data_IF_796843025261
#
_entry.id   IF_796843025261
#
_cell.length_a   1.000
_cell.length_b   1.000
_cell.length_c   1.000
_cell.angle_alpha   90.00
_cell.angle_beta   90.00
_cell.angle_gamma   90.00
#
_symmetry.space_group_name_H-M   'P 1'
#
loop_
_entity.id
_entity.type
_entity.pdbx_description
1 polymer ?
#
# COMPACT_ATOMS: atom_id res chain seq x y z
N UNK A 1 -62.90 -14.58 7.34
CA UNK A 1 -61.50 -15.04 7.61
C UNK A 1 -60.71 -13.29 7.04
N UNK A 2 -60.57 -12.59 7.89
CA UNK A 2 -59.84 -11.35 7.48
C UNK A 2 -57.88 -11.88 7.12
N UNK A 3 -57.80 -11.85 5.87
CA UNK A 3 -56.03 -12.20 5.79
C UNK A 3 -54.92 -10.77 6.26
N UNK A 4 -54.56 -10.84 7.31
CA UNK A 4 -53.56 -9.98 7.91
C UNK A 4 -53.05 -9.41 6.65
N UNK A 5 -52.92 -8.35 6.38
CA UNK A 5 -51.62 -7.76 5.33
C UNK A 5 -50.27 -7.91 6.26
N UNK A 6 -49.51 -8.27 6.15
CA UNK A 6 -48.06 -8.36 6.79
C UNK A 6 -47.35 -7.14 6.21
N UNK A 7 -48.12 -5.97 6.54
CA UNK A 7 -47.22 -4.79 6.47
C UNK A 7 -45.94 -4.44 6.73
N UNK A 8 -44.92 -5.09 6.34
CA UNK A 8 -43.38 -4.82 6.11
C UNK A 8 -42.87 -2.77 6.11
N UNK A 9 -42.42 -2.74 6.78
CA UNK A 9 -41.71 -1.00 6.51
C UNK A 9 -41.40 -0.59 4.76
N UNK A 10 -42.00 0.57 4.96
CA UNK A 10 -42.73 1.05 3.47
C UNK A 10 -41.17 1.72 3.23
N UNK A 11 -41.20 0.99 2.13
CA UNK A 11 -39.69 1.07 0.82
C UNK A 11 -39.18 2.74 0.61
N UNK A 12 -38.52 3.17 1.23
CA UNK A 12 -37.80 4.70 0.86
C UNK A 12 -37.62 4.29 -0.60
N UNK A 13 -38.00 5.55 -1.24
CA UNK A 13 -37.74 5.60 -2.91
C UNK A 13 -36.12 6.50 -3.15
N UNK A 14 -35.38 5.78 -3.75
CA UNK A 14 -34.12 5.95 -3.33
C UNK A 14 -33.84 5.79 -5.09
N UNK A 15 -33.31 6.72 -5.93
CA UNK A 15 -33.21 7.08 -7.01
C UNK A 15 -32.00 6.00 -7.57
N UNK A 16 -31.99 5.03 -8.57
CA UNK A 16 -30.49 4.12 -8.60
C UNK A 16 -29.93 5.18 -9.43
N UNK A 17 -30.95 6.09 -10.06
CA UNK A 17 -29.43 6.71 -11.22
C UNK A 17 -28.39 7.69 -10.45
N UNK A 18 -28.99 8.12 -9.10
CA UNK A 18 -28.24 8.78 -8.52
C UNK A 18 -27.05 8.20 -7.64
N UNK A 19 -27.99 7.02 -7.18
CA UNK A 19 -26.83 5.88 -6.39
C UNK A 19 -25.77 5.68 -7.44
N UNK A 20 -25.78 5.66 -8.79
CA UNK A 20 -25.31 5.15 -9.67
C UNK A 20 -24.17 6.05 -9.41
N UNK A 21 -24.19 7.71 -10.23
CA UNK A 21 -23.45 8.65 -10.23
C UNK A 21 -22.66 8.64 -9.02
N UNK A 22 -22.82 8.54 -7.73
CA UNK A 22 -22.27 8.64 -6.19
C UNK A 22 -21.25 7.69 -6.44
N UNK A 23 -21.61 6.38 -6.71
CA UNK A 23 -20.50 5.44 -7.15
C UNK A 23 -19.96 5.64 -8.14
N UNK A 24 -19.78 6.05 -9.63
CA UNK A 24 -19.28 6.39 -10.36
C UNK A 24 -18.30 7.83 -9.59
N UNK A 25 -18.65 8.62 -9.03
CA UNK A 25 -17.19 9.65 -8.32
C UNK A 25 -16.45 8.70 -6.82
N UNK A 26 -16.17 7.99 -6.95
CA UNK A 26 -16.26 6.54 -5.85
C UNK A 26 -16.33 7.05 -4.86
N UNK A 27 -17.44 7.36 -4.38
CA UNK A 27 -17.99 7.33 -2.77
C UNK A 27 -18.26 6.24 -2.43
N UNK A 28 -17.83 6.04 -1.27
CA UNK A 28 -18.70 4.83 -0.09
C UNK A 28 -19.50 4.20 0.04
N UNK A 29 -20.15 3.21 0.30
CA UNK A 29 -21.27 2.63 0.49
C UNK A 29 -21.80 3.88 1.93
N UNK A 30 -21.23 3.73 2.82
CA UNK A 30 -21.54 4.36 4.07
C UNK A 30 -21.61 6.18 3.58
N UNK A 31 -21.27 6.66 2.67
CA UNK A 31 -21.53 8.41 2.29
C UNK A 31 -22.74 8.15 1.61
N UNK A 32 -22.78 7.34 0.93
CA UNK A 32 -24.06 7.15 -0.06
C UNK A 32 -25.34 6.58 0.90
N UNK A 33 -25.14 5.77 1.44
CA UNK A 33 -26.00 5.74 2.95
C UNK A 33 -26.69 7.12 3.34
N UNK A 34 -25.60 7.52 3.95
CA UNK A 34 -25.72 8.77 4.62
C UNK A 34 -26.69 9.64 3.84
N UNK A 35 -25.89 10.40 2.59
CA UNK A 35 -26.82 11.22 1.93
C UNK A 35 -27.86 10.71 1.42
N UNK A 36 -28.76 9.68 1.29
CA UNK A 36 -29.73 8.88 1.09
C UNK A 36 -30.91 8.62 2.62
N UNK A 37 -30.18 8.90 3.69
CA UNK A 37 -30.72 9.09 5.07
C UNK A 37 -31.05 7.34 5.71
N UNK A 38 -30.39 6.48 4.52
CA UNK A 38 -30.72 5.05 5.11
C UNK A 38 -29.55 4.19 5.87
N UNK A 39 -30.00 2.90 6.23
CA UNK A 39 -28.67 2.19 6.27
C UNK A 39 -27.96 1.81 5.32
N UNK A 40 -26.38 1.49 5.28
CA UNK A 40 -25.60 0.16 4.56
C UNK A 40 -25.98 -0.47 4.19
N UNK A 41 -27.04 -1.51 4.62
CA UNK A 41 -27.53 -2.61 4.42
C UNK A 41 -28.44 -2.30 3.53
N UNK A 42 -29.40 -1.49 3.41
CA UNK A 42 -30.37 -1.16 2.64
C UNK A 42 -29.81 -0.89 1.39
N UNK A 43 -28.71 -0.22 1.54
CA UNK A 43 -28.12 0.46 0.13
C UNK A 43 -27.56 -1.20 -0.75
N UNK A 44 -27.05 -2.19 0.26
CA UNK A 44 -26.27 -2.97 0.05
C UNK A 44 -27.11 -4.31 -0.88
N UNK A 45 -27.68 -4.81 -0.12
CA UNK A 45 -29.08 -5.43 -0.70
C UNK A 45 -29.96 -5.10 -1.99
N UNK A 46 -30.31 -3.56 -2.27
CA UNK A 46 -30.83 -2.84 -2.90
C UNK A 46 -30.50 -2.69 -4.70
N UNK A 47 -28.95 -2.25 -4.25
CA UNK A 47 -28.10 -1.44 -5.12
C UNK A 47 -26.63 -1.93 -5.44
N UNK A 48 -27.10 -3.50 -5.11
CA UNK A 48 -25.03 -3.96 -5.24
C UNK A 48 -25.09 -4.03 -7.17
N UNK A 49 -25.51 -4.27 -7.87
CA UNK A 49 -24.96 -4.25 -9.09
C UNK A 49 -24.58 -2.62 -9.93
N UNK A 50 -25.85 -2.28 -9.38
CA UNK A 50 -25.52 -0.18 -9.34
C UNK A 50 -24.70 0.15 -8.98
N UNK A 51 -24.17 0.21 -8.01
CA UNK A 51 -23.14 -0.02 -7.05
C UNK A 51 -21.83 0.03 -7.82
N UNK A 52 -21.91 -1.85 -8.14
CA UNK A 52 -20.53 -2.25 -8.63
C UNK A 52 -20.40 -1.78 -10.25
N UNK A 53 -21.32 -1.37 -10.93
CA UNK A 53 -21.19 -0.57 -12.37
C UNK A 53 -20.88 0.64 -12.47
N UNK A 54 -21.53 1.47 -11.18
CA UNK A 54 -20.84 2.72 -11.00
C UNK A 54 -19.14 2.88 -10.71
N UNK A 55 -19.02 1.83 -10.16
CA UNK A 55 -17.62 1.80 -9.38
C UNK A 55 -16.97 1.44 -10.46
N UNK A 56 -17.01 0.47 -11.59
CA UNK A 56 -16.51 0.03 -13.03
C UNK A 56 -16.11 1.50 -13.60
N UNK A 57 -17.22 1.82 -13.94
CA UNK A 57 -17.09 3.16 -14.63
C UNK A 57 -16.54 4.04 -13.83
N UNK A 58 -16.60 4.89 -12.89
CA UNK A 58 -15.62 5.59 -12.51
C UNK A 58 -14.09 5.11 -12.83
N UNK A 59 -13.82 3.69 -12.39
CA UNK A 59 -12.62 3.09 -12.21
C UNK A 59 -11.57 3.31 -13.87
N UNK A 60 -12.74 3.08 -14.72
CA UNK A 60 -12.40 2.95 -16.18
C UNK A 60 -12.20 5.24 -16.38
N UNK A 61 -12.95 5.80 -16.08
CA UNK A 61 -12.52 7.46 -16.34
C UNK A 61 -11.15 7.66 -15.29
N UNK A 62 -10.81 6.97 -14.00
CA UNK A 62 -9.45 7.47 -13.68
C UNK A 62 -8.52 6.90 -14.19
N UNK A 63 -8.78 5.93 -15.04
CA UNK A 63 -7.74 5.22 -16.09
C UNK A 63 -7.50 5.99 -17.00
N UNK A 64 -8.62 6.48 -17.54
CA UNK A 64 -8.48 7.32 -18.67
C UNK A 64 -7.56 8.42 -18.27
N UNK A 65 -7.49 9.30 -17.13
CA UNK A 65 -7.21 10.34 -17.05
C UNK A 65 -5.72 9.91 -16.82
N UNK A 66 -5.52 9.23 -16.39
CA UNK A 66 -4.21 8.76 -15.75
C UNK A 66 -3.39 8.13 -17.16
N UNK A 67 -4.33 7.72 -17.99
CA UNK A 67 -3.68 7.37 -19.37
C UNK A 67 -3.18 8.72 -20.29
N UNK A 68 -3.76 9.32 -20.18
CA UNK A 68 -3.53 10.76 -20.27
C UNK A 68 -2.28 11.30 -20.31
N UNK A 69 -2.15 11.13 -18.40
CA UNK A 69 -0.78 12.55 -18.24
C UNK A 69 0.17 11.23 -18.58
N UNK A 70 0.17 9.78 -18.66
CA UNK A 70 1.30 9.11 -19.03
C UNK A 70 1.67 9.55 -20.59
N UNK A 71 0.64 9.83 -21.49
CA UNK A 71 0.65 10.67 -22.70
C UNK A 71 1.74 11.39 -22.85
N UNK A 72 0.98 12.67 -22.14
CA UNK A 72 2.11 13.64 -21.84
C UNK A 72 3.39 13.85 -21.05
N UNK A 73 3.40 12.75 -21.25
CA UNK A 73 5.55 12.51 -19.96
C UNK A 73 5.44 12.85 -18.86
N UNK A 74 4.52 12.65 -17.88
CA UNK A 74 4.78 12.77 -16.46
C UNK A 74 5.34 11.61 -16.09
N UNK A 75 6.63 11.84 -15.61
CA UNK A 75 7.66 10.38 -14.65
C UNK A 75 6.54 9.48 -13.91
N UNK A 76 6.14 10.26 -12.90
CA UNK A 76 5.62 9.76 -12.13
C UNK A 76 4.45 8.36 -12.53
N UNK A 77 3.16 9.50 -13.40
CA UNK A 77 2.00 8.66 -13.88
C UNK A 77 2.93 7.27 -14.88
N UNK A 78 4.05 7.50 -15.28
CA UNK A 78 4.90 6.49 -16.44
C UNK A 78 5.05 5.61 -15.68
N UNK A 79 5.53 6.02 -14.14
CA UNK A 79 6.72 4.38 -13.55
C UNK A 79 5.15 4.03 -12.57
N UNK A 80 4.18 4.83 -12.19
CA UNK A 80 3.69 3.92 -11.15
C UNK A 80 2.52 3.51 -12.41
N UNK A 81 2.02 3.55 -13.70
CA UNK A 81 1.50 2.74 -14.92
C UNK A 81 2.19 1.73 -15.32
N UNK A 82 3.69 1.80 -15.08
CA UNK A 82 4.32 0.90 -15.58
C UNK A 82 4.56 -0.24 -14.39
N UNK A 83 4.46 0.03 -13.26
CA UNK A 83 4.42 -1.21 -12.08
C UNK A 83 3.24 -1.56 -12.00
N UNK A 84 1.96 -0.93 -12.68
CA UNK A 84 0.82 -1.46 -12.19
C UNK A 84 0.37 -2.76 -13.41
N UNK A 85 0.27 -1.73 -14.44
CA UNK A 85 -0.11 -2.69 -15.38
C UNK A 85 0.93 -3.11 -16.52
N UNK A 86 2.22 -2.80 -16.66
CA UNK A 86 3.35 -3.72 -17.74
C UNK A 86 4.44 -4.65 -16.73
N UNK A 87 4.01 -4.73 -15.66
CA UNK A 87 4.56 -5.60 -14.27
C UNK A 87 5.67 -5.27 -14.05
N UNK A 88 6.65 -4.20 -14.23
CA UNK A 88 8.03 -3.45 -13.90
C UNK A 88 7.62 -3.47 -12.54
N UNK A 89 9.25 -4.28 -11.30
CA UNK A 89 8.79 -4.21 -10.39
C UNK A 89 10.14 -3.71 -10.04
N UNK A 90 10.45 -3.05 -8.75
CA UNK A 90 11.43 -2.26 -8.20
C UNK A 90 12.52 -3.85 -7.29
N UNK A 91 13.57 -4.22 -7.69
CA UNK A 91 14.25 -5.00 -7.03
C UNK A 91 15.34 -3.66 -6.18
N UNK A 92 14.82 -4.44 -4.61
CA UNK A 92 15.57 -3.90 -3.55
C UNK A 92 16.61 -4.73 -2.90
N UNK A 93 18.12 -4.59 -3.20
CA UNK A 93 19.33 -5.53 -2.72
C UNK A 93 19.70 -4.67 -1.16
N UNK A 94 19.46 -5.80 -0.56
CA UNK A 94 19.76 -5.37 1.01
C UNK A 94 21.04 -6.16 1.38
N UNK A 95 22.11 -5.07 1.69
CA UNK A 95 23.41 -5.85 2.21
C UNK A 95 23.08 -5.65 3.64
N UNK A 96 22.88 -6.75 4.37
CA UNK A 96 22.80 -7.06 6.19
C UNK A 96 24.45 -6.95 6.25
N UNK A 97 24.97 -6.43 6.86
CA UNK A 97 26.20 -6.06 7.09
C UNK A 97 26.10 -6.13 9.17
N UNK A 98 25.98 -7.56 9.59
CA UNK A 98 25.80 -7.62 11.07
C UNK A 98 27.09 -7.73 11.21
N UNK A 99 27.74 -6.95 12.29
CA UNK A 99 28.53 -7.09 13.32
C UNK A 99 28.60 -8.38 14.50
N UNK A 100 29.14 -9.64 13.96
CA UNK A 100 29.17 -10.71 15.00
C UNK A 100 29.95 -10.06 16.35
N UNK A 101 29.65 -9.64 17.65
CA UNK A 101 30.53 -9.19 18.45
C UNK A 101 30.27 -11.06 19.57
N UNK A 102 31.51 -11.86 19.29
CA UNK A 102 31.68 -13.24 19.76
C UNK A 102 32.08 -12.70 21.32
N UNK A 103 30.73 -12.63 22.37
CA UNK A 103 30.90 -12.79 23.60
C UNK A 103 31.20 -14.40 24.23
N UNK A 104 32.51 -14.25 25.01
CA UNK A 104 33.56 -15.15 25.17
C UNK A 104 33.33 -15.21 26.52
N UNK A 105 32.10 -16.35 26.97
CA UNK A 105 32.00 -16.57 28.43
C UNK A 105 33.26 -17.36 28.61
N UNK A 106 33.62 -17.27 30.35
CA UNK A 106 35.32 -17.99 30.72
C UNK A 106 34.19 -18.99 31.65
N UNK A 107 33.99 -20.23 32.01
CA UNK A 107 33.44 -20.58 32.76
C UNK A 107 34.72 -21.23 33.41
N UNK A 108 35.05 -21.02 34.69
CA UNK A 108 35.74 -21.48 36.09
C UNK A 108 35.05 -22.42 36.77
N UNK A 109 35.29 -23.97 36.88
CA UNK A 109 34.37 -24.25 37.62
C UNK A 109 34.38 -24.39 39.10
N UNK A 110 34.05 -23.39 40.29
CA UNK A 110 34.09 -23.61 41.51
C UNK A 110 33.78 -22.28 42.40
N UNK A 111 33.09 -21.18 41.32
CA UNK A 111 32.53 -19.99 42.19
C UNK A 111 32.35 -18.96 40.57
N UNK A 112 31.56 -18.42 40.62
CA UNK A 112 30.97 -17.29 40.04
C UNK A 112 31.57 -16.14 40.05
N UNK A 113 32.35 -15.74 39.50
CA UNK A 113 32.50 -14.10 39.45
C UNK A 113 32.68 -13.62 38.22
N UNK A 114 32.56 -12.47 38.01
CA UNK A 114 32.39 -11.65 36.77
C UNK A 114 32.98 -11.01 36.78
N UNK A 115 34.33 -11.11 36.11
CA UNK A 115 35.46 -9.63 36.12
C UNK A 115 35.37 -9.72 34.39
N UNK A 116 35.03 -8.11 33.92
CA UNK A 116 35.25 -7.13 32.89
C UNK A 116 36.42 -7.27 32.43
N UNK A 117 37.39 -8.39 31.85
CA UNK A 117 38.64 -8.10 31.47
C UNK A 117 38.41 -7.64 29.93
N UNK A 118 38.45 -5.87 30.01
CA UNK A 118 38.61 -5.48 28.87
C UNK A 118 39.21 -5.98 27.86
N UNK A 119 38.86 -5.54 26.47
CA UNK A 119 39.10 -6.41 25.37
C UNK A 119 40.54 -5.78 24.98
N UNK A 120 41.68 -6.55 24.71
CA UNK A 120 42.67 -6.27 24.54
C UNK A 120 42.28 -5.88 23.18
N UNK A 121 43.07 -4.78 22.65
CA UNK A 121 42.70 -4.23 21.04
C UNK A 121 43.73 -4.65 19.94
N UNK A 122 43.81 -5.99 19.73
CA UNK A 122 45.04 -6.13 18.53
C UNK A 122 44.61 -5.31 17.65
N UNK A 123 44.93 -3.90 17.24
CA UNK A 123 44.77 -3.25 15.61
C UNK A 123 45.53 -4.28 14.91
N UNK A 124 44.94 -4.52 13.65
CA UNK A 124 45.49 -4.84 12.64
C UNK A 124 45.42 -3.64 12.01
N UNK A 125 46.60 -2.72 11.63
CA UNK A 125 47.14 -1.77 10.69
C UNK A 125 47.30 -2.83 9.48
N UNK A 126 46.44 -2.62 7.99
CA UNK A 126 47.19 -2.41 7.06
C UNK A 126 46.47 -2.44 5.98
N UNK A 127 46.25 -1.51 4.78
CA UNK A 127 46.45 -0.81 4.28
C UNK A 127 45.91 -1.95 2.45
N UNK A 128 44.70 -0.58 1.69
CA UNK A 128 44.46 -0.59 0.77
C UNK A 128 43.98 0.53 0.24
N UNK A 129 44.88 1.10 -0.71
CA UNK A 129 45.13 2.44 -1.17
C UNK A 129 43.75 2.81 -1.86
N UNK A 130 43.27 4.07 -1.50
CA UNK A 130 41.99 4.67 -2.68
C UNK A 130 43.17 5.56 -3.57
N UNK A 131 43.04 4.47 -4.76
CA UNK A 131 43.12 5.09 -5.84
C UNK A 131 41.57 5.08 -6.63
N UNK A 132 41.22 6.60 -6.46
CA UNK A 132 40.24 7.13 -7.44
C UNK A 132 40.53 6.58 -8.96
N UNK A 133 39.36 6.42 -9.65
CA UNK A 133 39.63 6.65 -11.12
C UNK A 133 39.26 7.64 -11.72
N UNK A 134 40.26 9.10 -11.95
CA UNK A 134 39.99 10.10 -12.19
C UNK A 134 39.10 10.23 -13.66
N UNK A 135 38.05 10.05 -14.07
CA UNK A 135 37.14 10.47 -15.32
C UNK A 135 37.84 11.49 -16.39
N UNK A 136 39.17 10.97 -17.39
CA UNK A 136 39.19 11.80 -18.67
C UNK A 136 37.79 12.34 -19.03
N UNK A 137 37.85 13.23 -18.74
CA UNK A 137 37.11 14.24 -20.08
C UNK A 137 38.17 14.48 -21.55
N UNK A 138 37.46 13.58 -22.10
CA UNK A 138 38.40 14.15 -23.32
C UNK A 138 38.01 15.06 -24.35
N UNK A 139 38.72 16.47 -24.70
CA UNK A 139 38.30 17.45 -25.77
C UNK A 139 38.13 16.70 -27.01
#
# INVERSE_FOLDING_TARGET
MSQGEGGGRPEIPIDEAEVEKLAMMQCSQEEIAAFFGVSVDTIYRRFADTLKRGSALGRMSMKRQLYKKVQDGELGAIVWWGKNFAGMSDKVEQKVQSRQEQIVYKCVFGSLQITDEETKSSQNESLESTQSPKLLDNE
#
